data_IF_798357589738
#
_entry.id   IF_798357589738
#
_cell.length_a   1.000
_cell.length_b   1.000
_cell.length_c   1.000
_cell.angle_alpha   90.00
_cell.angle_beta   90.00
_cell.angle_gamma   90.00
#
_symmetry.space_group_name_H-M   'P 1'
#
loop_
_entity.id
_entity.type
_entity.pdbx_description
1 polymer ?
#
# COMPACT_ATOMS: atom_id res chain seq x y z
N UNK A 1 -17.27 25.09 0.64
CA UNK A 1 -15.55 24.89 1.26
C UNK A 1 -15.82 23.54 1.44
N UNK A 2 -14.37 23.10 0.63
CA UNK A 2 -14.32 21.32 0.50
C UNK A 2 -14.27 20.80 1.64
N UNK A 3 -14.54 19.87 2.61
CA UNK A 3 -13.86 18.73 3.11
C UNK A 3 -12.60 18.64 3.08
N UNK A 4 -11.91 18.97 4.24
CA UNK A 4 -10.19 19.16 4.29
C UNK A 4 -9.72 17.66 4.58
N UNK A 5 -10.26 16.66 5.31
CA UNK A 5 -9.86 15.21 5.65
C UNK A 5 -9.24 15.05 7.04
N UNK A 6 -9.54 15.68 7.58
CA UNK A 6 -8.96 16.21 8.95
C UNK A 6 -9.08 14.61 10.17
N UNK A 7 -10.66 14.32 9.43
CA UNK A 7 -11.09 13.26 10.81
C UNK A 7 -11.89 12.33 9.55
N UNK A 8 -11.91 10.77 10.01
CA UNK A 8 -12.86 9.98 9.13
C UNK A 8 -14.49 9.98 9.81
N UNK A 9 -14.86 10.41 10.99
CA UNK A 9 -16.07 11.07 11.84
C UNK A 9 -16.08 12.54 11.17
N UNK A 10 -14.86 13.43 10.84
CA UNK A 10 -15.51 14.50 9.61
C UNK A 10 -16.13 13.77 8.84
N UNK A 11 -15.31 13.24 7.85
CA UNK A 11 -15.76 12.77 7.15
C UNK A 11 -16.96 12.12 7.05
N UNK A 12 -17.53 11.87 7.71
CA UNK A 12 -18.98 11.14 7.14
C UNK A 12 -19.71 12.16 7.78
N UNK A 13 -19.89 12.59 8.79
CA UNK A 13 -20.68 14.05 8.97
C UNK A 13 -20.78 14.97 8.07
N UNK A 14 -19.54 15.10 7.56
CA UNK A 14 -19.95 15.90 5.85
C UNK A 14 -20.42 15.35 5.08
N UNK A 15 -20.45 14.11 4.68
CA UNK A 15 -21.08 13.10 3.79
C UNK A 15 -22.13 13.29 3.69
N UNK A 16 -22.97 13.19 5.11
CA UNK A 16 -24.64 13.14 5.42
C UNK A 16 -25.08 14.64 5.33
N UNK A 17 -24.28 15.70 5.60
CA UNK A 17 -24.75 16.85 6.20
C UNK A 17 -25.48 17.31 4.44
N UNK A 18 -23.85 17.04 3.27
CA UNK A 18 -24.13 17.13 2.14
C UNK A 18 -24.81 16.51 1.40
N UNK A 19 -25.16 15.18 1.42
CA UNK A 19 -25.66 14.18 0.88
C UNK A 19 -24.97 13.93 -0.28
N UNK A 20 -23.81 13.62 -0.15
CA UNK A 20 -22.84 13.07 -1.02
C UNK A 20 -22.25 12.21 -0.50
N UNK A 21 -21.36 10.68 -1.50
CA UNK A 21 -20.85 9.95 -0.91
C UNK A 21 -20.01 10.17 -1.15
N UNK A 22 -19.32 9.03 -0.30
CA UNK A 22 -17.55 9.68 0.13
C UNK A 22 -16.77 9.56 -0.79
N UNK A 23 -16.98 8.93 -2.12
CA UNK A 23 -16.51 9.13 -3.40
C UNK A 23 -16.78 10.85 -3.40
N UNK A 24 -17.71 11.43 -3.68
CA UNK A 24 -17.94 12.46 -4.40
C UNK A 24 -17.24 13.76 -3.69
N UNK A 25 -17.31 13.67 -1.89
CA UNK A 25 -16.66 14.02 -0.96
C UNK A 25 -15.04 14.32 -1.35
N UNK A 26 -14.15 13.56 -1.62
CA UNK A 26 -13.20 13.06 -2.21
C UNK A 26 -13.05 13.88 -3.73
N UNK A 27 -13.94 13.77 -4.76
CA UNK A 27 -13.79 14.18 -6.09
C UNK A 27 -13.92 15.98 -5.43
N UNK A 28 -14.85 16.72 -4.47
CA UNK A 28 -15.11 17.68 -4.61
C UNK A 28 -13.83 18.55 -3.90
N UNK A 29 -12.62 17.46 -2.76
CA UNK A 29 -11.70 18.02 -2.37
C UNK A 29 -10.33 18.24 -3.97
N UNK A 30 -10.55 17.28 -4.75
CA UNK A 30 -9.28 17.51 -5.66
C UNK A 30 -9.96 18.59 -6.57
N UNK A 31 -11.24 18.62 -6.95
CA UNK A 31 -11.88 20.11 -7.75
C UNK A 31 -11.42 21.25 -7.11
N UNK A 32 -11.35 21.34 -5.72
CA UNK A 32 -11.72 22.57 -5.12
C UNK A 32 -9.98 23.22 -4.77
N UNK A 33 -8.93 22.39 -4.45
CA UNK A 33 -7.59 22.21 -3.40
C UNK A 33 -7.11 22.31 -4.37
N UNK A 34 -6.98 21.12 -5.25
CA UNK A 34 -6.03 20.97 -6.03
C UNK A 34 -6.42 21.19 -8.18
N UNK A 35 -7.64 22.18 -7.85
CA UNK A 35 -7.97 22.66 -9.29
C UNK A 35 -8.10 21.75 -10.74
N UNK A 36 -8.23 20.37 -10.32
CA UNK A 36 -8.77 19.21 -11.46
C UNK A 36 -10.17 19.39 -11.85
N UNK A 37 -10.25 19.12 -13.42
CA UNK A 37 -11.33 19.31 -13.71
C UNK A 37 -11.84 17.43 -13.19
N UNK A 38 -12.87 17.25 -13.52
CA UNK A 38 -13.14 15.82 -12.84
C UNK A 38 -12.89 14.52 -13.95
N UNK A 39 -13.22 15.40 -15.52
CA UNK A 39 -12.43 14.43 -16.59
C UNK A 39 -11.01 13.96 -16.14
N UNK A 40 -10.56 14.70 -15.79
CA UNK A 40 -8.59 14.83 -15.66
C UNK A 40 -8.55 13.60 -14.64
N UNK A 41 -9.75 13.70 -13.36
CA UNK A 41 -9.38 12.60 -12.57
C UNK A 41 -9.42 11.41 -12.83
N UNK A 42 -10.85 10.99 -13.64
CA UNK A 42 -10.76 9.80 -13.65
C UNK A 42 -10.29 9.56 -14.82
N UNK A 43 -8.96 10.36 -15.83
CA UNK A 43 -8.77 9.64 -16.96
C UNK A 43 -7.22 9.75 -16.11
N UNK A 44 -6.24 10.22 -15.11
CA UNK A 44 -5.44 9.51 -14.61
C UNK A 44 -5.56 8.67 -13.51
N UNK A 45 -6.93 8.29 -13.03
CA UNK A 45 -7.43 7.00 -12.79
C UNK A 45 -7.31 5.72 -13.40
N UNK A 46 -7.88 6.58 -14.41
CA UNK A 46 -7.83 5.21 -15.41
C UNK A 46 -6.38 4.83 -15.81
N UNK A 47 -5.68 5.82 -15.89
CA UNK A 47 -3.97 5.51 -16.36
C UNK A 47 -3.32 5.08 -15.54
N UNK A 48 -3.15 5.67 -14.08
CA UNK A 48 -2.64 4.91 -12.83
C UNK A 48 -3.68 3.07 -13.06
N UNK A 49 -4.47 3.04 -13.13
CA UNK A 49 -5.09 1.80 -13.08
C UNK A 49 -4.58 0.66 -14.03
N UNK A 50 -4.48 1.39 -15.04
CA UNK A 50 -3.88 0.27 -16.50
C UNK A 50 -2.52 0.22 -16.21
N UNK A 51 -1.72 1.20 -15.46
CA UNK A 51 -0.20 1.03 -15.15
C UNK A 51 -0.18 -0.07 -13.55
N UNK A 52 -1.11 -0.56 -12.88
CA UNK A 52 -0.98 -1.25 -11.67
C UNK A 52 -1.66 -2.59 -12.35
N UNK A 53 -2.67 -2.37 -13.22
CA UNK A 53 -2.68 -4.03 -14.18
C UNK A 53 -1.40 -4.42 -15.21
N UNK A 54 -1.20 -3.58 -15.10
CA UNK A 54 0.64 -3.86 -16.50
C UNK A 54 1.82 -4.46 -15.51
N UNK A 55 1.73 -3.65 -13.80
CA UNK A 55 2.63 -4.32 -13.13
C UNK A 55 2.53 -5.18 -12.84
N UNK A 56 1.48 -6.15 -12.42
CA UNK A 56 0.89 -7.24 -12.16
C UNK A 56 1.43 -8.15 -13.10
N UNK A 57 1.09 -7.97 -14.12
CA UNK A 57 1.36 -8.85 -15.54
C UNK A 57 2.93 -9.17 -15.70
N UNK A 58 3.45 -7.87 -16.01
CA UNK A 58 5.12 -7.50 -16.25
C UNK A 58 5.55 -8.52 -15.19
N UNK A 59 5.61 -8.58 -13.94
CA UNK A 59 6.40 -9.01 -12.90
C UNK A 59 5.43 -10.80 -12.94
N UNK A 60 4.33 -11.41 -13.26
CA UNK A 60 4.19 -12.60 -13.54
C UNK A 60 4.71 -13.15 -14.90
N UNK A 61 5.01 -12.63 -16.26
CA UNK A 61 5.57 -12.74 -17.40
C UNK A 61 7.01 -12.54 -17.53
N UNK A 62 7.18 -11.36 -17.22
CA UNK A 62 8.68 -11.02 -17.34
C UNK A 62 9.80 -11.46 -16.34
N UNK A 63 11.04 -12.03 -16.82
CA UNK A 63 12.34 -12.07 -15.77
C UNK A 63 12.56 -11.15 -14.78
N UNK A 64 11.98 -11.32 -13.29
CA UNK A 64 12.27 -10.73 -12.63
C UNK A 64 13.62 -11.10 -11.51
N UNK A 65 14.42 -10.02 -11.89
CA UNK A 65 16.07 -10.69 -11.29
C UNK A 65 16.62 -9.07 -10.86
N UNK A 66 16.38 -8.52 -9.70
CA UNK A 66 17.18 -7.44 -9.01
C UNK A 66 18.52 -7.35 -9.18
N UNK A 67 19.22 -6.39 -9.18
CA UNK A 67 20.37 -6.05 -9.68
C UNK A 67 21.48 -6.61 -7.99
N UNK A 68 20.36 -6.53 -7.06
CA UNK A 68 20.85 -7.12 -5.64
C UNK A 68 20.95 -9.22 -5.34
N UNK A 69 20.15 -9.19 -6.37
CA UNK A 69 19.66 -10.71 -6.53
C UNK A 69 19.19 -11.39 -5.58
N UNK A 70 18.39 -10.36 -4.49
CA UNK A 70 17.36 -10.93 -3.56
C UNK A 70 16.12 -11.08 -4.15
N UNK A 71 15.81 -10.44 -5.22
CA UNK A 71 14.50 -11.07 -5.86
C UNK A 71 14.69 -11.73 -7.10
N UNK A 72 14.21 -13.00 -7.37
CA UNK A 72 13.97 -14.10 -8.29
C UNK A 72 13.12 -14.76 -8.24
N UNK A 73 11.72 -14.24 -9.03
CA UNK A 73 10.93 -14.58 -9.98
C UNK A 73 10.10 -14.99 -8.43
N UNK A 74 10.16 -14.52 -7.44
CA UNK A 74 9.25 -15.46 -6.23
C UNK A 74 7.30 -15.17 -6.65
N UNK A 75 7.34 -14.12 -7.41
CA UNK A 75 5.48 -13.78 -7.94
C UNK A 75 5.13 -15.25 -8.35
N UNK A 76 6.77 -15.41 -9.82
CA UNK A 76 6.12 -16.64 -10.74
C UNK A 76 6.18 -17.66 -9.79
N UNK A 77 6.84 -18.07 -9.07
CA UNK A 77 7.09 -19.26 -8.31
C UNK A 77 5.63 -19.38 -7.07
N UNK A 78 5.24 -18.16 -6.66
CA UNK A 78 3.98 -18.55 -6.08
C UNK A 78 2.45 -18.86 -6.98
N UNK A 79 2.76 -18.36 -7.71
CA UNK A 79 1.70 -18.10 -8.83
C UNK A 79 1.90 -19.89 -9.81
N UNK A 80 2.84 -20.24 -10.40
CA UNK A 80 2.68 -21.32 -10.82
C UNK A 80 2.92 -22.38 -10.00
N UNK A 81 2.75 -22.47 -8.31
CA UNK A 81 2.83 -23.32 -7.69
C UNK A 81 1.84 -24.67 -7.57
N UNK A 82 1.60 -26.10 -7.66
CA UNK A 82 0.10 -26.24 -7.98
C UNK A 82 -0.45 -26.59 -6.76
N UNK A 83 -0.21 -26.39 -5.56
CA UNK A 83 -0.65 -25.86 -4.46
C UNK A 83 -1.12 -25.32 -3.87
N UNK A 84 -2.53 -24.77 -3.85
CA UNK A 84 -3.39 -23.61 -3.43
C UNK A 84 -3.04 -23.67 -1.48
N UNK A 85 -2.26 -22.34 -0.63
CA UNK A 85 -2.14 -22.82 0.68
C UNK A 85 -4.09 -22.85 1.30
N UNK A 86 -5.04 -21.95 0.76
CA UNK A 86 -6.58 -21.91 0.92
C UNK A 86 -7.21 -22.17 -0.14
N UNK A 87 -6.74 -21.04 -1.31
CA UNK A 87 -7.86 -21.51 -2.40
C UNK A 87 -6.85 -20.96 -4.09
N UNK A 88 -7.22 -20.74 -4.71
CA UNK A 88 -6.60 -20.39 -6.02
C UNK A 88 -6.80 -18.78 -6.16
N UNK A 89 -7.58 -18.15 -5.68
CA UNK A 89 -7.98 -16.60 -5.37
C UNK A 89 -7.22 -16.15 -4.21
N UNK A 90 -6.82 -17.12 -3.31
CA UNK A 90 -5.55 -16.31 -2.22
C UNK A 90 -4.75 -16.53 -2.72
N UNK A 91 -4.41 -17.70 -3.60
CA UNK A 91 -2.74 -17.93 -4.12
C UNK A 91 -2.59 -16.43 -5.62
N UNK A 92 -3.71 -16.08 -6.15
CA UNK A 92 -3.53 -15.04 -6.78
C UNK A 92 -3.36 -13.69 -6.28
N UNK A 93 -4.00 -13.20 -5.38
CA UNK A 93 -3.83 -12.39 -4.52
C UNK A 93 -2.69 -11.86 -3.89
N UNK A 94 -1.69 -12.89 -3.39
CA UNK A 94 -0.56 -13.29 -3.09
C UNK A 94 0.60 -13.04 -4.43
N UNK A 95 0.49 -13.24 -5.10
CA UNK A 95 1.05 -13.63 -5.88
C UNK A 95 1.31 -12.04 -7.41
N UNK A 96 -0.02 -11.95 -6.90
CA UNK A 96 0.20 -10.52 -8.14
C UNK A 96 0.53 -9.36 -6.92
N UNK A 97 0.50 -9.29 -5.50
CA UNK A 97 0.88 -8.42 -4.62
C UNK A 97 2.52 -8.28 -4.65
N UNK A 98 2.97 -9.66 -4.75
CA UNK A 98 4.17 -9.76 -5.02
C UNK A 98 4.92 -9.78 -6.49
N UNK A 99 4.16 -9.80 -7.50
CA UNK A 99 4.71 -9.34 -9.05
C UNK A 99 4.97 -8.00 -8.99
N UNK A 100 3.30 -6.86 -8.59
CA UNK A 100 4.14 -5.36 -9.19
C UNK A 100 4.87 -5.14 -7.99
N UNK A 101 5.03 -5.37 -6.49
CA UNK A 101 6.48 -5.32 -6.16
C UNK A 101 7.53 -5.71 -6.67
N UNK A 102 8.00 -6.93 -6.91
CA UNK A 102 8.86 -7.63 -7.82
C UNK A 102 8.90 -6.73 -9.24
N UNK A 103 8.09 -6.08 -9.67
CA UNK A 103 8.59 -4.89 -10.21
C UNK A 103 9.30 -3.69 -10.23
N UNK A 104 9.09 -3.27 -8.88
CA UNK A 104 9.21 -2.04 -8.75
C UNK A 104 10.87 -2.09 -7.83
N UNK A 105 11.06 -3.22 -7.72
CA UNK A 105 12.36 -3.58 -6.79
C UNK A 105 13.20 -3.97 -7.67
N UNK A 106 12.82 -3.86 -9.22
CA UNK A 106 13.66 -4.20 -10.88
C UNK A 106 13.32 -3.05 -11.29
N UNK A 107 13.31 -1.85 -10.84
CA UNK A 107 12.83 -0.33 -11.48
C UNK A 107 12.27 -0.47 -12.30
N UNK A 108 11.43 -1.25 -12.54
CA UNK A 108 10.28 -1.38 -13.30
C UNK A 108 9.23 -0.16 -13.23
N UNK A 109 8.43 -0.16 -14.27
CA UNK A 109 7.24 1.20 -14.02
C UNK A 109 5.98 0.97 -13.07
N UNK A 110 5.92 1.22 -11.83
CA UNK A 110 5.10 1.63 -11.01
C UNK A 110 3.65 2.38 -10.78
N UNK A 111 2.95 2.51 -10.09
CA UNK A 111 1.82 3.48 -9.03
C UNK A 111 2.50 3.34 -7.39
N UNK A 112 2.90 4.68 -7.27
CA UNK A 112 2.56 4.60 -5.90
C UNK A 112 1.45 4.53 -5.14
N UNK A 113 0.96 3.73 -3.88
CA UNK A 113 0.33 3.22 -3.26
C UNK A 113 -0.02 3.34 -1.70
N UNK A 114 0.55 3.97 -1.02
CA UNK A 114 1.18 5.40 -1.24
C UNK A 114 2.19 6.22 -1.37
N UNK A 115 2.94 4.72 -1.33
CA UNK A 115 4.66 5.10 -1.17
C UNK A 115 5.27 3.42 -2.41
N UNK A 116 6.26 3.87 -2.81
CA UNK A 116 6.97 3.01 -4.20
C UNK A 116 7.27 1.54 -3.14
N UNK A 117 7.31 1.56 -1.76
CA UNK A 117 7.16 0.60 -1.24
C UNK A 117 6.18 -0.04 -0.78
N UNK A 118 4.99 0.27 -0.89
CA UNK A 118 3.59 -0.55 -0.89
C UNK A 118 2.81 -0.28 -2.22
N UNK A 119 3.80 -0.09 -3.26
CA UNK A 119 3.25 -0.52 -4.48
C UNK A 119 2.59 -1.58 -5.26
N UNK A 120 2.60 -2.96 -4.50
CA UNK A 120 2.19 -3.83 -4.69
C UNK A 120 1.20 -4.15 -4.14
N UNK A 121 0.62 -3.60 -2.95
CA UNK A 121 -0.90 -3.58 -2.16
C UNK A 121 -2.48 -3.56 -2.90
N UNK A 122 -2.18 -2.19 -3.33
CA UNK A 122 -3.37 -1.89 -4.32
C UNK A 122 -3.75 -2.35 -5.64
N UNK A 123 -2.72 -3.20 -6.16
CA UNK A 123 -3.33 -3.60 -7.59
C UNK A 123 -3.24 -5.29 -7.10
N UNK A 124 -2.53 -5.88 -6.16
CA UNK A 124 -2.95 -7.49 -5.60
C UNK A 124 -4.22 -7.28 -5.00
N UNK A 125 -4.62 -6.05 -4.07
CA UNK A 125 -6.28 -6.23 -3.98
C UNK A 125 -6.92 -5.86 -4.92
N UNK A 126 -7.56 -4.79 -5.68
CA UNK A 126 -8.22 -4.56 -6.56
C UNK A 126 -8.29 -5.84 -8.02
N UNK A 127 -7.45 -5.80 -8.52
CA UNK A 127 -7.22 -6.49 -10.07
C UNK A 127 -7.84 -7.89 -9.08
N UNK A 128 -7.48 -8.82 -8.21
CA UNK A 128 -8.04 -9.79 -7.58
C UNK A 128 -9.26 -9.72 -7.31
N UNK A 129 -9.89 -8.94 -6.71
CA UNK A 129 -11.22 -8.09 -6.15
C UNK A 129 -12.13 -8.21 -7.80
N UNK A 130 -11.52 -7.54 -8.64
CA UNK A 130 -12.15 -7.25 -10.05
C UNK A 130 -11.98 -8.51 -10.49
N UNK A 131 -11.49 -9.82 -10.67
CA UNK A 131 -11.44 -10.40 -11.28
C UNK A 131 -12.73 -11.14 -10.57
N UNK A 132 -12.54 -11.76 -9.42
CA UNK A 132 -13.67 -12.51 -8.69
C UNK A 132 -14.86 -12.11 -8.66
N UNK A 133 -15.35 -10.42 -8.23
CA UNK A 133 -16.71 -10.30 -8.31
C UNK A 133 -17.04 -9.47 -9.73
N UNK A 134 -16.46 -9.84 -10.25
CA UNK A 134 -16.46 -9.17 -11.83
C UNK A 134 -16.69 -7.53 -11.57
N UNK A 135 -16.47 -7.09 -10.95
CA UNK A 135 -15.99 -5.49 -10.55
C UNK A 135 -16.15 -4.78 -11.51
N UNK A 136 -16.77 -3.70 -12.54
CA UNK A 136 -16.70 -2.84 -13.69
C UNK A 136 -15.36 -1.69 -13.01
N UNK A 137 -14.47 -1.50 -14.39
CA UNK A 137 -13.56 -0.57 -14.16
C UNK A 137 -13.78 0.63 -13.31
N UNK A 138 -15.46 0.93 -13.96
CA UNK A 138 -15.84 2.26 -13.21
C UNK A 138 -16.20 2.44 -11.46
N UNK A 139 -15.95 1.17 -10.92
CA UNK A 139 -16.60 1.05 -9.36
C UNK A 139 -14.60 0.73 -8.91
N UNK A 140 -13.98 0.11 -10.07
CA UNK A 140 -12.53 0.18 -9.28
C UNK A 140 -12.33 1.68 -9.16
N UNK A 141 -12.48 2.55 -9.80
CA UNK A 141 -11.56 3.66 -10.57
C UNK A 141 -12.34 4.34 -9.33
N UNK A 142 -13.51 4.48 -8.45
CA UNK A 142 -14.31 4.97 -7.32
C UNK A 142 -13.89 4.75 -6.28
N UNK A 143 -13.35 3.27 -6.21
CA UNK A 143 -12.84 3.01 -5.33
C UNK A 143 -11.07 3.47 -4.91
N UNK A 144 -10.55 3.51 -5.68
CA UNK A 144 -9.39 3.98 -6.04
C UNK A 144 -9.31 5.88 -5.40
N UNK A 145 -10.13 6.61 -5.66
CA UNK A 145 -10.57 7.36 -5.54
C UNK A 145 -10.73 7.61 -3.43
N UNK A 146 -12.23 6.49 -3.33
CA UNK A 146 -12.09 6.33 -2.02
C UNK A 146 -10.72 6.36 -1.44
N UNK A 147 -10.19 5.63 -1.70
CA UNK A 147 -8.75 5.12 -1.05
C UNK A 147 -7.75 6.00 -0.71
N UNK A 148 -7.33 7.11 -2.16
CA UNK A 148 -6.90 8.19 -1.82
C UNK A 148 -7.53 9.47 -0.63
N UNK A 149 -8.86 9.25 -0.38
CA UNK A 149 -9.51 10.08 0.92
C UNK A 149 -9.18 9.54 2.17
N UNK A 150 -8.75 7.95 2.20
CA UNK A 150 -8.28 7.45 3.48
C UNK A 150 -7.09 7.59 3.70
N UNK A 151 -6.02 7.77 2.63
CA UNK A 151 -4.89 7.99 2.17
C UNK A 151 -4.70 9.66 2.95
N UNK A 152 -5.14 10.72 2.60
CA UNK A 152 -5.35 11.94 3.68
C UNK A 152 -5.13 12.09 4.21
N UNK A 153 -6.26 10.98 5.54
CA UNK A 153 -6.61 11.20 6.53
C UNK A 153 -5.28 10.78 7.29
N UNK A 154 -4.69 9.27 6.86
CA UNK A 154 -3.75 8.74 7.17
C UNK A 154 -2.04 9.41 7.35
N UNK A 155 -1.88 10.49 6.17
CA UNK A 155 -0.96 11.35 5.97
C UNK A 155 -0.90 12.36 7.17
N UNK A 156 -2.27 12.83 7.38
CA UNK A 156 -2.20 13.88 8.40
C UNK A 156 -2.07 13.46 9.63
N UNK A 157 -2.25 12.48 9.77
CA UNK A 157 -2.37 11.86 11.16
C UNK A 157 -1.72 10.97 11.98
N UNK A 158 -0.69 10.04 11.05
CA UNK A 158 0.29 9.10 11.40
C UNK A 158 1.17 9.26 10.36
N UNK A 159 1.56 10.01 9.46
CA UNK A 159 2.35 10.20 8.11
C UNK A 159 1.90 8.66 7.14
N UNK A 160 2.68 8.70 6.03
CA UNK A 160 2.83 7.67 5.15
C UNK A 160 3.93 7.42 4.77
N UNK A 161 4.75 7.95 5.17
CA UNK A 161 6.62 7.42 5.24
C UNK A 161 7.32 6.53 5.84
N UNK A 162 8.34 5.83 5.70
CA UNK A 162 8.66 4.61 6.08
C UNK A 162 10.21 4.83 7.23
N UNK A 163 10.27 6.31 6.49
CA UNK A 163 11.29 6.92 8.01
C UNK A 163 10.77 7.59 8.66
N UNK A 164 9.47 7.93 8.33
CA UNK A 164 9.11 8.99 9.78
C UNK A 164 8.03 7.88 10.85
N UNK A 165 7.05 6.84 10.26
CA UNK A 165 6.46 6.26 10.95
C UNK A 165 6.58 4.75 11.23
N UNK A 166 7.90 4.16 10.30
CA UNK A 166 7.73 2.58 10.18
C UNK A 166 7.25 2.01 9.13
N UNK A 167 6.73 0.81 8.62
CA UNK A 167 6.54 0.14 7.80
C UNK A 167 4.67 -0.06 8.01
N UNK A 168 4.17 0.51 8.96
CA UNK A 168 2.90 0.86 9.32
C UNK A 168 2.58 2.00 8.77
N UNK A 169 3.25 2.73 8.41
CA UNK A 169 2.76 4.24 7.93
C UNK A 169 2.69 3.78 6.57
N UNK A 170 3.77 3.44 6.12
CA UNK A 170 3.29 2.68 4.39
C UNK A 170 2.57 1.86 3.87
N UNK A 171 3.50 0.36 4.57
CA UNK A 171 2.29 -0.86 3.56
C UNK A 171 0.77 -0.69 4.93
N UNK A 172 0.90 -0.12 5.55
CA UNK A 172 -0.15 -0.09 6.93
C UNK A 172 -1.15 0.43 6.62
N UNK A 173 -1.43 1.88 5.87
CA UNK A 173 -1.74 2.50 4.88
C UNK A 173 -1.88 1.95 3.71
N UNK A 174 -1.05 1.63 3.25
CA UNK A 174 -1.93 1.01 1.96
C UNK A 174 -3.22 -0.23 1.62
N UNK A 175 -2.66 -1.08 3.11
CA UNK A 175 -3.79 -2.14 3.49
C UNK A 175 -5.22 -1.53 3.58
N UNK A 176 -5.22 -0.58 4.41
CA UNK A 176 -5.96 0.26 5.03
C UNK A 176 -6.80 0.53 4.00
N UNK A 177 -6.07 1.83 2.62
CA UNK A 177 -6.72 1.79 1.76
C UNK A 177 -7.38 0.80 0.66
N UNK A 178 -6.66 0.02 0.67
CA UNK A 178 -6.96 -1.64 0.31
C UNK A 178 -8.35 -2.57 0.62
N UNK A 179 -8.39 -2.29 1.75
CA UNK A 179 -9.82 -2.57 2.93
C UNK A 179 -10.48 -2.05 2.39
N UNK A 180 -10.23 -0.39 2.60
CA UNK A 180 -11.63 0.51 2.28
C UNK A 180 -12.20 0.14 0.75
N UNK A 181 -11.04 -0.08 -0.23
CA UNK A 181 -11.75 -0.44 -1.51
C UNK A 181 -12.14 -1.03 -1.90
N UNK A 182 -11.80 -2.52 -0.85
CA UNK A 182 -12.98 -3.89 -1.25
C UNK A 182 -14.31 -3.52 -0.33
N UNK A 183 -13.86 -2.88 0.60
CA UNK A 183 -15.86 -3.00 0.99
C UNK A 183 -16.48 -1.61 0.18
N UNK A 184 -16.02 -0.69 -0.17
CA UNK A 184 -16.74 0.14 -1.47
C UNK A 184 -17.32 -0.62 -2.28
N UNK A 185 -15.93 -1.85 -3.08
CA UNK A 185 -16.31 -2.26 -4.48
C UNK A 185 -17.40 -3.53 -4.24
N UNK A 186 -18.03 -4.11 -3.05
CA UNK A 186 -18.76 -4.92 -2.22
C UNK A 186 -19.60 -4.37 -1.69
N UNK A 187 -19.93 -3.06 -2.46
CA UNK A 187 -21.59 -1.98 -1.73
C UNK A 187 -21.63 -1.79 -0.12
N UNK A 188 -20.52 -1.80 0.30
CA UNK A 188 -20.63 -2.03 2.02
C UNK A 188 -20.95 -0.34 2.42
N UNK A 189 -21.50 -0.13 3.71
CA UNK A 189 -21.88 1.03 4.03
C UNK A 189 -20.73 1.80 4.77
N UNK A 190 -20.28 3.00 4.60
CA UNK A 190 -20.01 4.29 5.21
C UNK A 190 -19.49 3.84 6.83
N UNK A 191 -20.10 2.77 7.42
CA UNK A 191 -19.33 2.02 8.89
C UNK A 191 -18.57 1.13 8.87
N UNK A 192 -18.72 0.38 7.87
CA UNK A 192 -18.50 -0.71 7.26
C UNK A 192 -16.94 -0.55 6.88
N UNK A 193 -16.86 0.89 6.24
CA UNK A 193 -15.39 1.03 5.03
C UNK A 193 -14.93 1.54 6.06
N UNK A 194 -15.40 2.43 7.21
CA UNK A 194 -13.83 3.08 7.98
C UNK A 194 -13.73 1.82 9.04
N UNK A 195 -14.64 0.77 9.68
CA UNK A 195 -14.09 -0.27 10.21
C UNK A 195 -13.40 -0.96 9.67
N UNK A 196 -13.25 -1.23 8.50
CA UNK A 196 -12.34 -2.28 7.94
C UNK A 196 -10.96 -1.30 7.87
N UNK A 197 -10.86 -0.05 7.80
CA UNK A 197 -9.89 0.81 8.07
C UNK A 197 -9.66 0.41 9.35
N UNK A 198 -10.41 0.39 10.34
CA UNK A 198 -10.02 0.74 11.57
C UNK A 198 -9.02 -1.09 12.17
N UNK A 199 -9.59 -1.84 11.30
CA UNK A 199 -9.13 -3.15 11.91
C UNK A 199 -7.94 -3.49 11.26
N UNK A 200 -7.81 -3.19 9.87
CA UNK A 200 -6.68 -3.17 9.19
C UNK A 200 -5.64 -2.26 9.72
N UNK A 201 -6.05 -1.39 10.45
CA UNK A 201 -4.51 -0.40 10.81
C UNK A 201 -4.53 -0.84 12.61
N UNK A 202 -4.96 -1.88 13.28
CA UNK A 202 -5.16 -2.73 14.21
C UNK A 202 -3.71 -3.25 13.87
N UNK A 203 -4.19 -4.65 12.87
CA UNK A 203 -3.42 -5.30 12.82
C UNK A 203 -2.19 -4.98 12.28
N UNK A 204 -1.27 -3.81 11.82
CA UNK A 204 -0.49 -3.47 11.27
C UNK A 204 0.54 -2.43 12.37
N UNK A 205 0.18 -1.87 13.50
CA UNK A 205 0.44 -1.36 14.28
C UNK A 205 1.93 -2.20 15.15
N UNK A 206 2.94 -0.61 15.04
CA UNK A 206 4.05 -1.46 15.35
C UNK A 206 4.89 -2.10 14.42
N UNK A 207 4.76 -1.95 13.32
CA UNK A 207 5.39 -2.68 12.47
C UNK A 207 6.86 -2.03 11.63
N UNK A 208 7.23 -2.15 12.00
CA UNK A 208 9.05 -1.26 12.02
C UNK A 208 9.42 -1.28 10.56
N UNK A 209 9.98 -0.33 10.20
CA UNK A 209 10.65 0.02 8.62
C UNK A 209 12.28 -0.25 8.53
N UNK A 210 12.82 -1.74 8.54
CA UNK A 210 14.47 -1.65 8.04
C UNK A 210 14.76 -2.77 7.31
N UNK A 211 14.83 -2.44 6.16
CA UNK A 211 15.52 -2.83 4.81
C UNK A 211 16.20 -3.83 4.97
N UNK A 212 17.04 -4.87 4.36
CA UNK A 212 17.98 -4.89 3.74
C UNK A 212 18.79 -4.46 3.00
N UNK A 213 20.03 -3.90 3.35
CA UNK A 213 20.73 -2.69 2.85
C UNK A 213 20.61 -1.57 2.69
N UNK A 214 19.05 -1.37 2.67
CA UNK A 214 18.58 -0.19 2.41
C UNK A 214 17.43 -0.17 1.36
N UNK A 215 17.76 -1.51 0.75
CA UNK A 215 16.90 -1.35 -0.44
C UNK A 215 15.31 -1.88 -0.49
N UNK A 216 14.63 -1.32 -1.10
CA UNK A 216 13.30 -1.03 -0.91
C UNK A 216 13.02 -2.90 -1.55
N UNK A 217 13.62 -4.25 -1.19
CA UNK A 217 13.38 -5.63 -1.65
C UNK A 217 13.16 -6.30 -0.07
N UNK A 218 13.90 -6.96 0.28
CA UNK A 218 13.71 -7.58 1.73
C UNK A 218 13.52 -6.35 2.66
N UNK A 219 12.64 -7.01 3.59
CA UNK A 219 11.55 -8.07 3.37
C UNK A 219 10.05 -6.71 3.06
N UNK A 220 10.31 -5.79 2.30
CA UNK A 220 9.05 -5.40 1.51
C UNK A 220 8.35 -5.85 0.16
N UNK A 221 8.77 -6.90 -0.24
CA UNK A 221 7.90 -7.24 -1.12
C UNK A 221 6.64 -8.18 -0.58
N UNK A 222 7.63 -9.36 0.79
CA UNK A 222 6.57 -10.08 1.16
C UNK A 222 5.37 -9.57 1.98
N UNK A 223 5.88 -8.44 1.94
CA UNK A 223 4.88 -7.43 3.34
C UNK A 223 4.09 -6.75 2.59
N UNK A 224 3.71 -6.45 1.45
CA UNK A 224 2.69 -6.06 0.58
C UNK A 224 2.10 -7.49 0.29
N UNK A 225 2.79 -8.46 0.00
CA UNK A 225 1.74 -9.95 -0.31
C UNK A 225 0.82 -9.93 1.31
N UNK A 226 1.87 -9.91 2.63
CA UNK A 226 1.22 -9.79 3.88
C UNK A 226 0.12 -9.07 3.94
N UNK A 227 0.30 -7.63 3.30
CA UNK A 227 -0.71 -7.17 3.76
C UNK A 227 -1.68 -6.95 2.84
N UNK A 228 -1.80 -6.96 1.96
CA UNK A 228 -3.07 -7.37 1.28
C UNK A 228 -3.29 -8.36 1.29
N UNK A 229 -3.17 -9.79 2.41
CA UNK A 229 -4.34 -10.85 3.09
C UNK A 229 -4.62 -10.18 4.03
N UNK A 230 -4.33 -8.92 4.59
CA UNK A 230 -4.55 -8.46 5.95
C UNK A 230 -6.01 -7.29 5.42
N UNK A 231 -5.67 -7.15 4.50
CA UNK A 231 -6.44 -6.24 3.95
C UNK A 231 -8.00 -6.65 3.78
N UNK A 232 -7.73 -8.07 3.02
CA UNK A 232 -8.65 -8.88 2.55
C UNK A 232 -9.64 -9.15 3.90
N UNK A 233 -8.97 -9.69 4.72
CA UNK A 233 -9.22 -10.25 5.93
C UNK A 233 -10.13 -9.09 6.58
N UNK A 234 -9.38 -8.19 7.10
CA UNK A 234 -10.27 -6.78 7.82
C UNK A 234 -11.50 -6.18 7.01
N UNK A 235 -11.64 -6.47 5.60
CA UNK A 235 -12.70 -5.93 4.89
C UNK A 235 -13.91 -7.22 5.20
N UNK A 236 -13.20 -8.25 4.98
CA UNK A 236 -14.49 -9.65 4.91
C UNK A 236 -14.69 -9.24 6.77
N UNK A 237 -14.22 -9.19 7.60
CA UNK A 237 -14.69 -9.01 9.05
C UNK A 237 -15.69 -7.25 9.09
N UNK A 238 -15.37 -6.74 8.91
CA UNK A 238 -16.02 -5.34 8.60
C UNK A 238 -17.59 -5.68 7.74
N UNK A 239 -17.50 -6.12 6.85
CA UNK A 239 -18.97 -6.17 5.75
C UNK A 239 -19.67 -7.47 6.82
N UNK A 240 -18.97 -8.21 7.60
CA UNK A 240 -19.99 -9.18 8.40
C UNK A 240 -20.23 -8.68 9.44
N UNK A 241 -20.07 -6.99 9.80
CA UNK A 241 -20.98 -6.20 10.88
C UNK A 241 -19.73 -6.48 12.02
N UNK A 242 -18.46 -7.32 12.05
CA UNK A 242 -18.03 -6.78 13.27
C UNK A 242 -17.09 -5.73 13.09
N UNK A 243 -17.86 -5.00 13.90
CA UNK A 243 -17.36 -4.13 14.49
C UNK A 243 -15.95 -3.96 15.42
N UNK A 244 -15.04 -2.80 14.81
CA UNK A 244 -13.98 -2.13 16.02
C UNK A 244 -14.78 -1.81 16.99
N UNK A 245 -14.02 -2.39 17.83
CA UNK A 245 -14.68 -1.38 19.55
C UNK A 245 -13.56 0.13 19.53
N UNK A 246 -12.95 0.03 19.28
CA UNK A 246 -12.25 1.47 19.21
C UNK A 246 -12.53 2.05 17.61
N UNK A 247 -12.43 3.68 17.78
CA UNK A 247 -12.81 4.14 16.73
C UNK A 247 -11.86 4.57 16.03
N UNK A 248 -11.97 4.41 14.45
CA UNK A 248 -10.87 4.83 13.23
C UNK A 248 -9.72 5.58 13.76
N UNK A 249 -10.04 6.76 14.05
CA UNK A 249 -9.72 7.84 13.98
C UNK A 249 -8.68 7.59 15.03
N UNK A 250 -9.31 7.40 16.26
CA UNK A 250 -8.31 6.88 17.81
C UNK A 250 -7.15 5.86 17.17
N UNK A 251 -7.70 5.12 16.68
CA UNK A 251 -6.46 3.90 16.52
C UNK A 251 -5.23 4.34 15.21
N UNK A 252 -5.65 5.25 14.17
CA UNK A 252 -4.71 5.70 13.46
C UNK A 252 -4.05 7.10 14.52
N UNK A 253 -4.82 7.52 15.16
CA UNK A 253 -3.84 8.32 16.23
C UNK A 253 -2.63 7.44 17.06
N UNK A 254 -2.99 6.50 17.43
CA UNK A 254 -2.01 5.33 18.05
C UNK A 254 -0.88 4.71 16.95
N UNK A 255 -1.63 4.75 16.05
CA UNK A 255 -0.53 4.44 15.28
C UNK A 255 0.54 5.38 14.59
N UNK A 256 0.24 6.87 14.75
CA UNK A 256 0.81 7.92 14.84
C UNK A 256 1.80 8.07 16.02
N UNK A 257 1.30 8.17 17.13
CA UNK A 257 1.94 8.02 18.51
C UNK A 257 3.05 7.01 18.40
N UNK A 258 2.81 5.47 17.97
CA UNK A 258 3.89 4.24 17.73
C UNK A 258 4.99 4.82 16.80
N UNK A 259 4.34 5.58 16.04
CA UNK A 259 5.48 5.77 14.52
C UNK A 259 6.50 6.99 15.52
N UNK A 260 6.13 8.10 16.25
CA UNK A 260 6.98 9.35 17.10
C UNK A 260 7.18 8.46 17.86
N UNK A 261 6.79 7.62 18.67
CA UNK A 261 7.69 6.76 19.69
C UNK A 261 8.96 5.60 19.39
N UNK A 262 8.80 5.30 18.34
CA UNK A 262 9.75 4.09 17.28
C UNK A 262 10.76 4.59 17.58
N UNK A 263 11.58 3.64 17.81
CA UNK A 263 13.56 3.92 17.73
C UNK A 263 13.73 3.95 16.60
N UNK A 264 14.56 5.34 16.44
CA UNK A 264 15.15 5.51 14.67
C UNK A 264 15.79 4.63 13.92
N UNK A 265 16.46 3.99 14.68
CA UNK A 265 17.35 2.26 14.17
C UNK A 265 16.51 1.40 13.67
N UNK A 266 14.69 1.50 14.21
CA UNK A 266 13.80 0.25 13.64
C UNK A 266 12.50 1.39 12.49
N UNK A 267 13.53 2.92 12.23
CA UNK A 267 12.74 3.08 11.11
C UNK A 267 13.94 3.11 9.86
N UNK A 268 13.63 3.31 8.89
CA UNK A 268 13.92 3.52 7.60
C UNK A 268 15.70 3.32 7.12
N UNK A 269 16.59 3.02 8.35
CA UNK A 269 17.71 3.29 8.04
C UNK A 269 19.31 1.88 8.08
N UNK A 270 18.27 0.96 8.06
CA UNK A 270 18.75 -0.37 7.86
C UNK A 270 20.46 -0.48 9.21
N UNK A 271 19.75 -0.24 9.91
CA UNK A 271 20.49 0.14 11.22
C UNK A 271 20.29 -1.20 12.58
N UNK A 272 18.74 -1.61 12.14
CA UNK A 272 18.37 -2.20 13.37
C UNK A 272 17.63 -3.62 12.80
N UNK A 273 16.74 -4.38 13.47
CA UNK A 273 15.94 -5.70 13.44
C UNK A 273 16.58 -6.30 12.03
N UNK A 274 15.77 -6.73 11.19
CA UNK A 274 16.03 -7.32 9.85
C UNK A 274 17.74 -7.06 9.63
N UNK A 275 17.86 -5.96 9.18
CA UNK A 275 18.82 -5.52 8.56
C UNK A 275 20.59 -5.24 9.39
N UNK A 276 20.19 -5.55 10.40
CA UNK A 276 21.64 -5.65 11.27
C UNK A 276 21.54 -7.26 11.39
N UNK A 277 20.94 -7.99 11.08
CA UNK A 277 21.33 -9.59 11.09
C UNK A 277 22.30 -10.01 10.52
N UNK A 278 23.32 -11.02 10.86
CA UNK A 278 24.64 -11.35 9.99
C UNK A 278 24.52 -11.83 8.64
N UNK A 279 23.44 -11.92 8.10
CA UNK A 279 23.61 -12.18 6.53
C UNK A 279 22.65 -11.06 5.93
N UNK A 280 21.78 -10.49 6.41
CA UNK A 280 21.64 -8.98 5.98
C UNK A 280 22.88 -8.06 5.94
N UNK A 281 23.79 -8.16 6.41
CA UNK A 281 24.96 -7.29 6.81
C UNK A 281 25.92 -7.86 5.64
N UNK A 282 26.21 -9.23 5.70
CA UNK A 282 26.79 -9.52 4.42
C UNK A 282 26.10 -9.15 3.29
N UNK A 283 25.25 -9.21 2.97
CA UNK A 283 24.11 -9.05 1.81
C UNK A 283 24.84 -7.39 1.31
N UNK A 284 23.99 -6.66 2.52
CA UNK A 284 24.64 -5.07 2.51
C UNK A 284 26.44 -4.88 2.15
N UNK A 285 27.21 -5.35 2.60
CA UNK A 285 28.66 -5.59 1.64
C UNK A 285 28.70 -5.95 0.47
N UNK A 286 28.25 -6.92 0.11
CA UNK A 286 28.42 -7.19 -1.28
C UNK A 286 27.12 -6.17 -2.01
N UNK A 287 26.53 -5.93 -2.32
CA UNK A 287 26.00 -5.08 -2.89
C UNK A 287 25.84 -3.69 -2.55
N UNK A 288 26.62 -3.05 -1.46
CA UNK A 288 26.51 -1.89 -1.29
C UNK A 288 28.21 -1.19 -1.63
N UNK A 289 29.25 -2.18 -1.48
CA UNK A 289 30.62 -1.84 -2.50
C UNK A 289 30.68 -2.08 -3.84
N UNK A 290 30.02 -2.84 -4.46
CA UNK A 290 30.14 -2.86 -5.66
C UNK A 290 30.16 -1.48 -6.60
N UNK A 291 29.47 -0.62 -5.74
CA UNK A 291 29.05 0.71 -6.49
C UNK A 291 30.03 1.98 -6.48
N UNK A 292 31.31 1.13 -5.55
CA UNK A 292 32.56 2.34 -5.63
C UNK A 292 33.69 2.54 -6.07
N UNK A 293 33.21 2.22 -8.15
CA UNK A 293 34.49 2.60 -8.91
C UNK A 293 34.13 4.26 -8.59
N UNK A 294 34.81 4.59 -7.42
CA UNK A 294 35.08 6.24 -7.52
C UNK A 294 36.00 6.54 -9.09
N UNK A 295 34.78 7.39 -9.84
CA UNK A 295 35.38 8.55 -10.85
C UNK A 295 37.09 8.75 -10.66
N UNK A 296 38.04 9.13 -10.85
CA UNK A 296 39.08 9.63 -10.89
C UNK A 296 38.33 11.37 -11.17
N UNK A 297 38.64 12.09 -9.80
CA UNK A 297 38.87 13.39 -9.85
C UNK A 297 39.59 13.82 -11.08
N UNK A 298 38.85 14.54 -12.05
CA UNK A 298 39.61 15.24 -13.35
C UNK A 298 39.93 16.66 -12.16
N UNK A 299 40.77 16.38 -12.17
CA UNK A 299 41.83 17.26 -11.28
C UNK A 299 41.92 18.50 -12.34
N UNK A 300 41.30 19.78 -11.42
CA UNK A 300 41.20 21.26 -12.44
C UNK A 300 42.80 21.80 -12.30
N UNK A 301 43.39 21.34 -13.45
CA UNK A 301 44.54 21.92 -13.71
C UNK A 301 44.15 23.32 -14.59
#
# INVERSE_FOLDING_TARGET
>A
MAFLFDSFEGWKQYSEEKKLSLVQVVLEYEQTQKGRTENQIWEQLGTAWTVMKDAVRTGLEEEMISRSGMINNGAKKVYRYPTAVLSKEFQNLISRALAAKEVNSCMGRIVAAPTAGASGIMPGVLYTLQEIHHVSDKKILEAMLLAAGIALIMEQKASISGAVGGCQAETGTAAAMGSGGIVYCLDGNTDQIFNAVAITVQCMLGLVCDPVAGLVEVPCVVRNASAAAIANSSAQIAIADVSSVIPVDEVIAAMGEIGASMETRYKETALGGLAATPTAQRIAKKVLIRDIEMLPDEGVN
#
